data_IF_921662545507
#
_entry.id   IF_921662545507
#
_cell.length_a   1.000
_cell.length_b   1.000
_cell.length_c   1.000
_cell.angle_alpha   90.00
_cell.angle_beta   90.00
_cell.angle_gamma   90.00
#
_symmetry.space_group_name_H-M   'P 1'
#
loop_
_entity.id
_entity.type
_entity.pdbx_description
1 polymer ?
#
# COMPACT_ATOMS: atom_id res chain seq x y z
N UNK A 1 16.24 -12.62 5.22
CA UNK A 1 16.80 -12.73 6.36
C UNK A 1 17.93 -13.57 5.31
N UNK A 2 18.91 -13.34 6.01
CA UNK A 2 20.19 -14.40 5.47
C UNK A 2 21.30 -15.15 6.15
N UNK A 3 22.13 -15.57 5.99
CA UNK A 3 23.12 -16.11 7.06
C UNK A 3 24.97 -15.19 6.36
N UNK A 4 25.49 -16.01 6.83
CA UNK A 4 26.79 -14.98 6.34
C UNK A 4 27.18 -15.23 4.94
N UNK A 5 26.65 -16.77 4.26
CA UNK A 5 26.35 -16.88 3.12
C UNK A 5 25.23 -16.86 2.02
N UNK A 6 24.68 -15.56 2.72
CA UNK A 6 23.56 -15.20 1.93
C UNK A 6 22.60 -15.99 1.46
N UNK A 7 22.27 -17.08 2.28
CA UNK A 7 21.44 -18.32 2.30
C UNK A 7 19.64 -17.73 3.04
N UNK A 8 18.63 -18.09 2.68
CA UNK A 8 18.12 -17.55 3.27
C UNK A 8 17.68 -18.37 4.59
N UNK A 9 17.16 -17.50 5.56
CA UNK A 9 17.06 -18.21 6.66
C UNK A 9 15.25 -18.30 6.99
N UNK A 10 14.95 -19.81 7.22
CA UNK A 10 13.26 -19.74 7.38
C UNK A 10 12.68 -18.34 8.50
N UNK A 11 11.68 -17.86 7.23
CA UNK A 11 11.08 -16.46 8.20
C UNK A 11 9.60 -17.28 8.37
N UNK A 12 8.50 -16.89 9.50
CA UNK A 12 7.60 -17.66 9.50
C UNK A 12 7.39 -15.99 9.84
N UNK A 13 5.92 -15.31 8.73
CA UNK A 13 5.10 -14.17 9.50
C UNK A 13 4.13 -14.43 9.63
N UNK A 14 3.76 -13.43 10.73
CA UNK A 14 2.38 -13.38 11.48
C UNK A 14 1.18 -13.35 11.16
N UNK A 15 0.09 -13.94 11.13
CA UNK A 15 -0.82 -14.63 10.59
C UNK A 15 -0.94 -14.97 9.20
N UNK A 16 -2.61 -14.73 8.07
CA UNK A 16 -2.07 -15.24 6.63
C UNK A 16 -1.34 -14.36 5.79
N UNK A 17 -0.69 -13.74 6.39
CA UNK A 17 1.03 -13.00 6.16
C UNK A 17 1.80 -13.96 5.18
N UNK A 18 2.19 -14.99 6.24
CA UNK A 18 3.27 -15.96 5.64
C UNK A 18 2.57 -17.10 4.43
N UNK A 19 1.43 -16.86 4.19
CA UNK A 19 0.72 -17.61 2.90
C UNK A 19 0.93 -16.54 1.81
N UNK A 20 0.77 -15.47 1.85
CA UNK A 20 0.53 -14.60 0.95
C UNK A 20 2.01 -13.49 0.39
N UNK A 21 3.10 -14.05 1.74
CA UNK A 21 4.23 -13.57 1.01
C UNK A 21 4.80 -14.64 0.04
N UNK A 22 4.34 -16.19 0.03
CA UNK A 22 4.96 -16.67 -1.41
C UNK A 22 3.69 -16.52 -2.74
N UNK A 23 2.46 -16.12 -2.05
CA UNK A 23 1.43 -15.10 -3.33
C UNK A 23 1.57 -14.28 -3.91
N UNK A 24 2.27 -13.25 -2.56
CA UNK A 24 3.23 -12.14 -3.42
C UNK A 24 4.36 -12.29 -4.01
N UNK A 25 4.88 -13.19 -3.70
CA UNK A 25 6.48 -13.50 -4.32
C UNK A 25 5.92 -13.76 -5.81
N UNK A 26 4.77 -14.17 -6.83
CA UNK A 26 4.53 -14.25 -7.88
C UNK A 26 3.90 -13.26 -8.68
N UNK A 27 3.71 -12.07 -7.40
CA UNK A 27 3.10 -10.83 -8.16
C UNK A 27 3.97 -9.62 -7.93
N UNK A 28 4.77 -9.86 -6.66
CA UNK A 28 5.71 -9.03 -6.65
C UNK A 28 6.98 -9.14 -6.07
N UNK A 29 8.65 -8.62 -6.56
CA UNK A 29 9.38 -9.29 -6.29
C UNK A 29 10.27 -8.98 -4.92
N UNK A 30 10.01 -9.94 -4.19
CA UNK A 30 10.09 -10.29 -2.60
C UNK A 30 9.34 -9.53 -2.02
N UNK A 31 10.12 -9.72 -0.49
CA UNK A 31 9.28 -8.76 0.49
C UNK A 31 9.60 -6.97 0.41
N UNK A 32 9.44 -6.56 -0.66
CA UNK A 32 9.84 -5.27 -0.78
C UNK A 32 9.07 -4.46 0.47
N UNK A 33 9.62 -3.53 1.14
CA UNK A 33 8.58 -2.92 2.09
C UNK A 33 8.67 -1.32 1.17
N UNK A 34 7.30 -0.79 1.24
CA UNK A 34 7.06 0.39 0.40
C UNK A 34 6.72 1.76 2.13
N UNK A 35 7.07 3.03 1.74
CA UNK A 35 7.13 3.46 2.46
C UNK A 35 5.75 2.82 3.36
N UNK A 36 5.35 3.56 4.77
CA UNK A 36 4.59 3.18 5.66
C UNK A 36 4.02 1.56 5.69
N UNK A 37 4.73 0.70 5.22
CA UNK A 37 4.11 -0.82 5.27
C UNK A 37 5.07 -1.49 6.62
N UNK A 38 4.49 -1.91 7.06
CA UNK A 38 5.80 -2.55 8.53
C UNK A 38 5.20 -4.30 8.45
N UNK A 39 6.31 -5.14 8.24
CA UNK A 39 6.25 -6.53 8.52
C UNK A 39 6.97 -6.94 9.89
N UNK A 40 5.92 -7.55 10.17
CA UNK A 40 6.58 -8.28 11.58
C UNK A 40 6.67 -10.21 11.69
N UNK A 41 7.77 -10.46 11.58
CA UNK A 41 8.16 -11.56 11.49
C UNK A 41 9.13 -12.05 12.35
N UNK A 42 8.57 -13.67 12.36
CA UNK A 42 9.59 -14.48 13.57
C UNK A 42 10.66 -14.91 12.99
N UNK A 43 11.62 -14.71 13.53
CA UNK A 43 13.24 -14.97 13.05
C UNK A 43 13.70 -16.24 13.75
N UNK A 44 13.76 -17.53 13.51
CA UNK A 44 15.04 -18.50 14.22
C UNK A 44 16.23 -18.20 14.16
N UNK A 45 17.05 -18.22 15.01
CA UNK A 45 18.79 -18.09 15.01
C UNK A 45 19.26 -19.04 14.40
N UNK A 46 20.51 -18.65 14.05
CA UNK A 46 21.51 -19.50 13.39
C UNK A 46 21.76 -20.81 14.64
N UNK A 47 21.91 -21.62 14.31
CA UNK A 47 22.15 -22.95 15.07
C UNK A 47 24.05 -22.56 15.29
N UNK A 48 24.48 -22.14 14.86
CA UNK A 48 25.63 -21.47 14.71
C UNK A 48 25.79 -20.04 15.34
N UNK A 49 26.72 -20.14 16.32
CA UNK A 49 27.13 -18.71 16.84
C UNK A 49 27.66 -18.18 15.39
N UNK A 50 27.39 -16.88 15.45
CA UNK A 50 28.02 -15.74 14.83
C UNK A 50 27.56 -14.84 14.92
N UNK A 51 27.99 -13.72 14.03
CA UNK A 51 27.34 -12.51 13.53
C UNK A 51 26.62 -12.45 12.14
N UNK A 52 25.43 -11.97 12.14
CA UNK A 52 24.32 -12.04 11.59
C UNK A 52 24.30 -10.73 10.60
N UNK A 53 23.49 -10.43 10.05
CA UNK A 53 22.84 -9.49 9.12
C UNK A 53 21.86 -9.15 8.59
N UNK A 54 20.90 -8.18 9.17
CA UNK A 54 19.99 -8.18 8.37
C UNK A 54 20.09 -6.89 7.42
N UNK A 55 19.62 -6.83 5.93
CA UNK A 55 19.97 -6.15 5.11
C UNK A 55 18.87 -5.60 4.19
N UNK A 56 18.89 -4.76 3.62
CA UNK A 56 17.80 -4.15 3.04
C UNK A 56 18.66 -4.84 1.61
N UNK A 57 17.96 -4.84 0.52
CA UNK A 57 18.60 -4.82 -0.97
C UNK A 57 18.48 -3.73 -1.06
N UNK A 58 18.83 -3.82 -2.63
CA UNK A 58 19.19 -2.64 -3.34
C UNK A 58 17.60 -2.20 -3.57
N UNK A 59 16.94 -1.26 -3.50
CA UNK A 59 15.87 -0.78 -3.61
C UNK A 59 15.35 0.23 -5.48
N UNK A 60 14.41 0.47 -5.64
CA UNK A 60 14.38 1.22 -6.79
C UNK A 60 15.02 2.44 -6.95
N UNK A 61 14.98 3.50 -5.73
CA UNK A 61 15.18 4.49 -5.92
C UNK A 61 17.12 4.64 -4.67
N UNK A 62 17.65 3.24 -4.72
CA UNK A 62 19.07 2.95 -4.46
C UNK A 62 19.55 1.74 -5.02
N UNK A 63 20.32 1.72 -5.72
CA UNK A 63 21.73 0.73 -6.11
C UNK A 63 22.51 -0.24 -5.41
N UNK A 64 22.24 0.56 -3.50
CA UNK A 64 22.91 -0.35 -3.05
C UNK A 64 22.15 -0.68 -1.82
N UNK A 65 23.13 -1.96 -1.24
CA UNK A 65 22.66 -2.97 -0.24
C UNK A 65 22.87 -2.32 1.12
N UNK A 66 21.79 -2.00 1.83
CA UNK A 66 22.61 -1.43 3.08
C UNK A 66 21.92 -2.33 4.19
N UNK A 67 22.76 -2.55 5.12
CA UNK A 67 22.75 -3.21 6.43
C UNK A 67 21.75 -2.74 7.60
N UNK A 68 20.79 -2.83 7.62
CA UNK A 68 19.73 -2.29 8.53
C UNK A 68 19.78 -2.43 10.02
N UNK A 69 20.37 -4.01 10.54
CA UNK A 69 20.80 -4.76 11.59
C UNK A 69 21.79 -5.81 11.65
N UNK A 70 22.51 -5.50 12.93
CA UNK A 70 23.92 -6.67 13.32
C UNK A 70 23.19 -8.08 14.31
N UNK A 71 22.74 -8.62 14.29
CA UNK A 71 22.60 -9.60 14.82
C UNK A 71 23.84 -10.50 15.08
N UNK A 72 23.85 -10.44 16.89
CA UNK A 72 24.78 -11.30 16.93
C UNK A 72 24.12 -13.22 17.80
N UNK A 73 24.38 -14.05 17.40
CA UNK A 73 23.90 -15.14 17.55
C UNK A 73 25.09 -16.12 19.16
N UNK A 74 24.87 -15.82 20.11
CA UNK A 74 25.40 -16.50 21.36
C UNK A 74 25.20 -17.72 21.82
N UNK A 75 25.50 -18.69 22.63
CA UNK A 75 25.37 -19.42 23.72
C UNK A 75 25.07 -20.99 22.54
N UNK A 76 24.27 -22.13 23.44
CA UNK A 76 24.32 -23.55 22.91
C UNK A 76 23.16 -23.10 22.27
N UNK A 77 22.66 -23.75 21.21
CA UNK A 77 21.64 -24.02 20.42
C UNK A 77 20.13 -24.44 20.86
N UNK A 78 19.53 -23.72 20.98
CA UNK A 78 17.48 -23.87 21.46
C UNK A 78 17.26 -25.13 20.10
N UNK A 79 16.96 -25.67 20.49
CA UNK A 79 15.50 -26.69 19.98
C UNK A 79 14.24 -26.69 20.00
N UNK A 80 13.75 -25.03 19.27
CA UNK A 80 12.63 -24.31 19.31
C UNK A 80 12.58 -24.43 17.91
N UNK A 81 11.61 -25.28 17.18
CA UNK A 81 10.68 -24.90 16.15
C UNK A 81 10.04 -23.58 15.95
N UNK A 82 9.98 -23.23 15.00
CA UNK A 82 8.92 -21.94 14.48
C UNK A 82 7.89 -22.45 14.89
N UNK A 83 7.06 -21.63 15.16
CA UNK A 83 5.29 -21.85 14.79
C UNK A 83 5.20 -22.32 13.64
N UNK A 84 4.14 -22.92 13.44
CA UNK A 84 3.08 -22.98 12.07
C UNK A 84 2.12 -21.73 12.04
N UNK A 85 2.30 -21.83 10.33
CA UNK A 85 0.88 -20.54 10.64
C UNK A 85 -0.60 -20.47 11.12
N UNK A 86 -0.74 -22.20 11.47
CA UNK A 86 -1.89 -22.86 12.12
C UNK A 86 -2.28 -22.76 13.66
N UNK A 87 -0.32 -22.59 14.23
CA UNK A 87 -0.04 -21.95 15.52
C UNK A 87 -0.54 -20.56 16.10
N UNK A 88 -0.50 -20.04 14.77
CA UNK A 88 -0.81 -18.40 15.46
C UNK A 88 -2.31 -18.20 15.55
N UNK A 89 -2.73 -16.72 16.13
CA UNK A 89 -3.94 -16.35 16.64
C UNK A 89 -4.31 -16.00 15.17
N UNK A 90 -5.72 -16.43 14.93
CA UNK A 90 -7.03 -15.95 14.07
C UNK A 90 -7.47 -15.21 14.32
N UNK A 91 -7.64 -13.81 14.04
CA UNK A 91 -9.29 -12.55 14.38
C UNK A 91 -10.32 -13.06 13.87
N UNK A 92 -11.38 -13.01 14.43
CA UNK A 92 -12.31 -13.28 13.46
C UNK A 92 -12.99 -11.98 12.54
N UNK A 93 -12.33 -10.96 13.19
CA UNK A 93 -12.49 -9.58 12.64
C UNK A 93 -11.94 -9.30 10.76
N UNK A 94 -10.51 -10.02 10.96
CA UNK A 94 -9.98 -10.15 9.64
C UNK A 94 -10.36 -11.43 9.03
N UNK A 95 -11.37 -12.00 9.19
CA UNK A 95 -11.63 -12.85 8.08
C UNK A 95 -12.08 -12.54 6.41
N UNK A 96 -11.63 -12.64 5.60
CA UNK A 96 -11.36 -12.29 4.40
C UNK A 96 -13.11 -11.66 4.01
N UNK A 97 -13.21 -10.51 3.21
CA UNK A 97 -14.58 -9.82 2.83
C UNK A 97 -15.07 -10.80 1.63
N UNK A 98 -15.70 -11.44 1.72
CA UNK A 98 -16.37 -12.36 0.62
C UNK A 98 -17.46 -11.79 -0.39
N UNK A 99 -17.57 -12.25 -1.71
CA UNK A 99 -18.84 -11.44 -2.52
C UNK A 99 -20.31 -11.41 -2.22
N UNK A 100 -20.27 -12.21 -1.57
CA UNK A 100 -21.49 -12.79 -0.33
C UNK A 100 -22.13 -11.18 0.11
N UNK A 101 -20.95 -11.50 1.47
CA UNK A 101 -21.20 -10.07 2.18
C UNK A 101 -21.15 -8.98 1.67
N UNK A 102 -20.18 -8.36 0.31
CA UNK A 102 -20.04 -7.46 -0.35
C UNK A 102 -21.52 -6.88 -0.86
N UNK A 103 -22.25 -7.99 -1.54
CA UNK A 103 -23.72 -7.80 -1.83
C UNK A 103 -24.37 -7.61 -1.37
N UNK A 104 -24.45 -8.06 -0.26
CA UNK A 104 -25.51 -8.01 1.18
C UNK A 104 -25.53 -6.71 2.21
N UNK A 105 -24.29 -5.77 1.45
CA UNK A 105 -24.39 -4.62 1.78
C UNK A 105 -24.30 -3.51 1.06
N UNK A 106 -25.10 -3.82 -0.60
CA UNK A 106 -25.43 -3.00 -1.75
C UNK A 106 -24.22 -3.23 -2.60
N UNK A 107 -23.25 -4.48 -2.38
CA UNK A 107 -22.00 -3.99 -3.50
C UNK A 107 -21.63 -2.93 -4.16
N UNK A 108 -21.29 -1.68 -3.49
CA UNK A 108 -21.02 -1.14 -3.85
C UNK A 108 -19.42 -0.82 -4.27
N UNK A 109 -19.11 -0.23 -5.80
CA UNK A 109 -17.78 -0.52 -5.93
C UNK A 109 -17.37 1.03 -6.38
N UNK A 110 -15.70 1.57 -6.04
CA UNK A 110 -15.38 2.70 -6.80
C UNK A 110 -13.93 2.32 -7.54
N UNK A 111 -13.21 3.23 -8.71
CA UNK A 111 -12.35 3.40 -9.06
C UNK A 111 -11.75 4.32 -8.82
N UNK A 112 -10.71 4.57 -8.48
CA UNK A 112 -9.44 5.89 -7.90
C UNK A 112 -8.37 6.09 -8.89
N UNK A 113 -7.59 6.88 -8.81
CA UNK A 113 -6.41 7.19 -9.93
C UNK A 113 -5.45 7.49 -8.73
N UNK A 114 -4.33 7.37 -8.58
CA UNK A 114 -3.16 8.09 -8.28
C UNK A 114 -2.40 8.53 -9.82
N UNK A 115 -1.70 9.88 -9.80
CA UNK A 115 -1.04 9.98 -11.04
C UNK A 115 -0.04 10.82 -10.53
N UNK A 116 0.91 11.20 -10.89
CA UNK A 116 1.55 12.07 -11.16
C UNK A 116 1.96 12.44 -12.77
N UNK A 117 1.41 14.21 -13.20
CA UNK A 117 1.06 14.39 -14.58
C UNK A 117 1.86 15.50 -14.76
N UNK A 118 1.55 15.81 -15.89
CA UNK A 118 2.74 17.41 -16.37
C UNK A 118 1.49 18.30 -16.68
N UNK A 119 2.11 19.65 -15.68
CA UNK A 119 0.81 20.56 -15.42
C UNK A 119 0.26 20.96 -16.80
N UNK A 120 -1.07 21.14 -17.11
CA UNK A 120 -1.51 21.17 -18.52
C UNK A 120 -2.28 19.66 -18.88
N UNK A 121 -1.73 18.96 -18.37
CA UNK A 121 -2.38 17.58 -18.78
C UNK A 121 -4.40 17.24 -18.59
N UNK A 122 -4.57 17.19 -19.65
CA UNK A 122 -6.10 17.66 -19.72
C UNK A 122 -6.39 16.56 -19.20
N UNK A 123 -6.54 15.46 -18.17
CA UNK A 123 -7.02 15.10 -16.84
C UNK A 123 -7.12 15.56 -15.49
N UNK A 124 -6.12 16.71 -15.77
CA UNK A 124 -6.18 17.79 -14.42
C UNK A 124 -7.61 18.44 -14.72
N UNK A 125 -7.74 18.70 -13.38
CA UNK A 125 -9.00 19.66 -13.17
C UNK A 125 -8.00 21.11 -13.68
N UNK A 126 -9.41 21.80 -13.69
CA UNK A 126 -8.96 23.62 -13.51
C UNK A 126 -8.83 23.75 -12.17
N UNK A 127 -7.72 24.54 -12.04
CA UNK A 127 -7.44 25.57 -10.78
C UNK A 127 -8.90 26.08 -10.21
N UNK A 128 -8.96 26.00 -9.37
CA UNK A 128 -10.64 26.81 -8.80
C UNK A 128 -9.99 28.52 -8.49
N UNK A 129 -11.03 29.24 -8.97
CA UNK A 129 -10.92 30.94 -8.37
C UNK A 129 -10.19 30.78 -7.11
N UNK A 130 -9.03 31.27 -6.36
CA UNK A 130 -8.73 31.83 -5.17
C UNK A 130 -8.19 30.54 -4.50
N UNK A 131 -7.69 29.34 -5.44
CA UNK A 131 -6.71 28.07 -5.14
C UNK A 131 -5.29 28.25 -6.02
N UNK A 132 -4.73 28.00 -4.90
CA UNK A 132 -2.89 27.97 -5.65
C UNK A 132 -2.60 26.54 -5.41
N UNK A 133 -2.63 25.72 -6.40
CA UNK A 133 -2.14 24.40 -6.45
C UNK A 133 0.06 24.55 -6.22
N UNK A 134 -0.04 23.54 -4.62
CA UNK A 134 1.69 23.67 -4.95
C UNK A 134 2.16 22.68 -5.91
N UNK A 135 2.86 23.65 -6.96
CA UNK A 135 3.72 22.76 -8.02
C UNK A 135 5.34 23.04 -7.50
N UNK A 136 6.05 22.12 -7.83
CA UNK A 136 7.12 21.89 -7.01
C UNK A 136 7.53 23.12 -8.62
N UNK A 137 8.39 23.90 -8.09
CA UNK A 137 9.42 25.07 -9.01
C UNK A 137 10.70 24.72 -8.97
N UNK A 138 11.82 24.83 -10.34
CA UNK A 138 13.15 25.22 -9.95
C UNK A 138 13.45 24.01 -9.75
N UNK A 139 15.04 24.12 -9.26
CA UNK A 139 15.94 22.67 -9.86
C UNK A 139 16.14 22.12 -8.18
N UNK A 140 15.38 22.12 -7.26
CA UNK A 140 14.88 21.94 -5.96
C UNK A 140 14.50 20.54 -5.43
N UNK A 141 13.68 20.23 -6.35
CA UNK A 141 13.18 18.81 -6.41
C UNK A 141 13.43 17.96 -8.10
N UNK A 142 14.80 17.42 -7.77
CA UNK A 142 15.14 17.00 -8.66
C UNK A 142 14.23 16.04 -10.07
N UNK A 143 14.19 16.81 -10.77
CA UNK A 143 13.20 16.27 -11.79
C UNK A 143 11.54 16.46 -12.11
N UNK A 144 10.83 16.86 -10.22
CA UNK A 144 9.66 17.22 -10.28
C UNK A 144 9.39 18.61 -10.91
N UNK A 145 10.08 19.49 -11.34
CA UNK A 145 9.28 20.76 -11.73
C UNK A 145 8.33 20.37 -12.91
N UNK A 146 7.38 21.04 -12.90
CA UNK A 146 5.77 21.39 -13.32
C UNK A 146 5.24 20.13 -13.25
N UNK A 147 5.61 19.49 -12.14
CA UNK A 147 4.69 17.85 -12.28
C UNK A 147 3.64 18.40 -11.13
N UNK A 148 1.96 17.03 -11.20
CA UNK A 148 1.11 17.63 -10.55
C UNK A 148 0.92 16.25 -9.80
N UNK A 149 0.76 16.14 -8.19
CA UNK A 149 0.63 14.93 -7.77
C UNK A 149 -0.73 14.87 -7.31
N UNK A 150 -1.50 14.33 -8.35
CA UNK A 150 -2.80 14.30 -8.08
C UNK A 150 -3.95 12.94 -8.18
N UNK A 151 -4.98 13.05 -7.44
CA UNK A 151 -5.67 11.45 -7.12
C UNK A 151 -7.19 12.00 -7.66
N UNK A 152 -7.67 11.08 -8.06
CA UNK A 152 -9.53 11.30 -7.84
C UNK A 152 -10.42 10.10 -8.75
N UNK A 153 -11.45 10.23 -9.06
CA UNK A 153 -12.29 9.33 -9.43
C UNK A 153 -11.76 8.68 -10.45
N UNK A 154 -11.64 7.30 -11.24
CA UNK A 154 -11.37 6.88 -12.35
C UNK A 154 -12.63 7.03 -13.59
N UNK A 155 -12.65 6.95 -14.47
CA UNK A 155 -13.69 7.17 -16.16
C UNK A 155 -13.09 8.52 -16.63
N UNK A 156 -13.78 8.34 -18.22
CA UNK A 156 -13.81 9.54 -18.56
C UNK A 156 -14.82 10.63 -18.31
N UNK A 157 -14.39 11.60 -18.02
CA UNK A 157 -14.99 13.08 -17.82
C UNK A 157 -14.40 13.39 -16.79
N UNK A 158 -14.25 12.54 -15.62
CA UNK A 158 -13.48 12.75 -14.11
C UNK A 158 -12.15 13.74 -14.67
N UNK A 159 -11.80 14.49 -13.79
CA UNK A 159 -10.82 15.45 -13.11
C UNK A 159 -9.94 15.13 -11.93
N UNK A 160 -9.01 14.73 -12.21
CA UNK A 160 -8.00 14.33 -10.89
C UNK A 160 -7.40 15.99 -10.83
N UNK A 161 -7.03 16.17 -9.17
CA UNK A 161 -6.47 17.39 -8.49
C UNK A 161 -5.72 17.17 -7.55
N UNK A 162 -4.42 17.38 -6.75
CA UNK A 162 -3.71 17.89 -5.78
C UNK A 162 -4.68 17.60 -4.85
N UNK A 163 -4.58 17.46 -3.51
CA UNK A 163 -5.53 17.65 -2.65
C UNK A 163 -5.54 19.25 -1.93
N UNK A 164 -7.01 19.68 -1.61
CA UNK A 164 -7.38 20.74 -1.57
C UNK A 164 -7.51 21.26 -0.56
N UNK A 165 -7.37 22.29 0.09
CA UNK A 165 -7.60 22.61 2.02
C UNK A 165 -8.73 22.81 1.96
N UNK A 166 -10.25 23.25 0.80
CA UNK A 166 -11.57 23.49 1.05
C UNK A 166 -12.21 22.31 1.17
N UNK A 167 -11.56 21.33 2.29
CA UNK A 167 -12.32 20.41 3.11
C UNK A 167 -13.34 19.46 2.25
N UNK A 168 -13.93 19.57 0.94
CA UNK A 168 -15.24 18.51 0.16
C UNK A 168 -14.64 17.27 0.46
N UNK A 169 -15.38 16.60 0.93
CA UNK A 169 -15.26 15.00 0.58
C UNK A 169 -15.05 14.59 -0.60
N UNK A 170 -14.37 13.63 -1.01
CA UNK A 170 -14.42 13.06 -2.57
C UNK A 170 -15.01 12.03 -2.70
N UNK A 171 -15.06 11.04 -1.62
CA UNK A 171 -16.05 10.24 -1.31
C UNK A 171 -16.45 9.83 0.05
N UNK A 172 -18.02 9.73 -0.20
CA UNK A 172 -18.86 9.94 1.13
C UNK A 172 -19.66 7.96 0.75
N UNK A 173 -19.03 7.64 2.05
CA UNK A 173 -19.63 6.37 2.23
C UNK A 173 -19.98 6.53 3.68
N UNK A 174 -21.51 5.35 3.75
CA UNK A 174 -22.28 4.95 4.74
C UNK A 174 -21.40 4.62 5.72
N UNK A 175 -22.01 4.94 6.89
CA UNK A 175 -21.18 4.05 8.38
C UNK A 175 -22.20 2.16 8.31
N UNK A 176 -21.42 1.88 8.59
CA UNK A 176 -21.60 0.38 8.19
C UNK A 176 -21.63 -0.37 6.69
N UNK A 177 -21.35 0.20 5.97
CA UNK A 177 -21.09 0.00 4.33
C UNK A 177 -19.89 -0.98 4.53
N UNK A 178 -20.19 -1.70 3.38
CA UNK A 178 -19.09 -2.66 2.84
C UNK A 178 -19.27 -2.67 1.62
N UNK A 179 -17.88 -1.84 0.97
CA UNK A 179 -16.98 -1.28 -0.39
C UNK A 179 -16.31 -2.41 -0.76
N UNK A 180 -16.31 -2.11 -2.16
CA UNK A 180 -14.59 -2.84 -2.76
C UNK A 180 -14.02 -1.40 -3.59
N UNK A 181 -13.00 -1.13 -3.72
CA UNK A 181 -12.04 -0.12 -3.81
C UNK A 181 -10.67 -0.61 -5.14
N UNK A 182 -11.06 -0.15 -6.02
CA UNK A 182 -9.90 -0.33 -7.00
C UNK A 182 -9.41 0.85 -7.44
N UNK A 183 -7.88 0.81 -6.70
CA UNK A 183 -7.22 1.83 -6.82
C UNK A 183 -6.17 1.45 -8.34
N UNK A 184 -6.40 2.48 -9.21
CA UNK A 184 -5.13 2.60 -10.42
C UNK A 184 -3.89 3.57 -9.94
N UNK A 185 -3.29 3.34 -11.06
CA UNK A 185 -1.89 3.76 -11.02
C UNK A 185 -0.98 4.04 -12.30
N UNK A 186 -1.58 5.47 -12.89
CA UNK A 186 -1.07 5.54 -14.42
C UNK A 186 0.65 6.07 -14.28
N UNK A 187 1.68 5.75 -13.22
CA UNK A 187 2.55 5.85 -13.70
C UNK A 187 3.64 4.81 -13.64
N UNK A 188 4.63 4.69 -14.07
CA UNK A 188 6.29 3.75 -13.83
C UNK A 188 6.48 2.85 -12.99
N UNK A 189 6.36 3.92 -11.76
CA UNK A 189 6.53 3.15 -10.80
C UNK A 189 5.55 2.94 -9.84
N UNK A 190 5.51 2.32 -8.95
CA UNK A 190 4.37 2.23 -7.48
C UNK A 190 4.08 2.71 -6.79
N UNK A 191 3.19 2.89 -6.50
CA UNK A 191 2.41 4.13 -5.15
C UNK A 191 2.44 3.07 -4.27
N UNK A 192 2.39 3.89 -2.81
CA UNK A 192 1.78 2.67 -1.60
C UNK A 192 0.58 4.18 -1.27
N UNK A 193 -0.45 2.89 -1.63
CA UNK A 193 -1.59 3.63 -1.46
C UNK A 193 -1.73 3.21 0.45
N UNK A 194 -2.49 4.39 0.89
CA UNK A 194 -2.58 4.05 2.47
C UNK A 194 -4.16 4.64 2.81
N UNK A 195 -4.80 4.06 3.64
CA UNK A 195 -6.30 4.67 3.85
C UNK A 195 -6.50 4.53 5.72
N UNK A 196 -6.62 5.79 6.22
CA UNK A 196 -6.70 5.96 7.70
C UNK A 196 -7.87 5.30 8.02
N UNK A 197 -7.96 5.09 9.17
CA UNK A 197 -9.18 3.84 10.39
C UNK A 197 -9.31 2.60 9.54
N UNK A 198 -9.42 2.44 8.30
CA UNK A 198 -10.26 1.32 7.77
C UNK A 198 -9.07 -0.05 6.97
N UNK A 199 -8.91 -0.83 8.33
CA UNK A 199 -7.82 -2.13 6.95
C UNK A 199 -8.72 -2.83 5.68
N UNK A 200 -7.72 -2.75 5.05
CA UNK A 200 -8.16 -3.51 3.79
C UNK A 200 -7.86 -4.59 3.59
N UNK A 201 -8.71 -5.96 3.12
CA UNK A 201 -8.79 -6.92 2.48
C UNK A 201 -8.29 -6.68 0.80
N UNK A 202 -7.48 -6.95 0.98
CA UNK A 202 -6.74 -7.05 -0.74
C UNK A 202 -7.26 -8.18 -1.14
N UNK A 203 -7.70 -8.21 -2.61
CA UNK A 203 -8.45 -9.44 -3.18
C UNK A 203 -8.07 -9.65 -4.68
N UNK A 204 -7.54 -8.28 -5.23
CA UNK A 204 -7.02 -8.34 -6.54
C UNK A 204 -5.45 -7.74 -6.82
N UNK A 205 -4.74 -7.94 -7.73
CA UNK A 205 -3.61 -7.40 -8.00
C UNK A 205 -3.61 -7.05 -9.49
N UNK A 206 -3.94 -6.56 -10.61
CA UNK A 206 -3.76 -6.17 -11.93
C UNK A 206 -4.56 -6.67 -12.32
N UNK A 207 -5.88 -6.93 -12.19
CA UNK A 207 -7.23 -6.92 -11.89
C UNK A 207 -6.85 -9.43 -11.97
N UNK A 208 -5.71 -9.93 -11.57
CA UNK A 208 -5.94 -10.92 -11.11
C UNK A 208 -6.26 -11.14 -9.51
N UNK A 209 -6.71 -12.13 -9.39
CA UNK A 209 -7.26 -12.46 -8.14
C UNK A 209 -6.02 -12.91 -7.27
N UNK A 210 -6.60 -12.54 -6.27
CA UNK A 210 -4.85 -12.71 -5.00
C UNK A 210 -5.84 -13.67 -3.93
N UNK A 211 -5.16 -14.46 -3.10
CA UNK A 211 -5.08 -14.93 -1.83
C UNK A 211 -5.32 -14.02 -0.93
N UNK A 212 -7.02 -13.37 -0.39
CA UNK A 212 -6.99 -12.33 0.70
C UNK A 212 -6.38 -12.21 1.41
N UNK A 213 -5.63 -11.10 1.75
CA UNK A 213 -5.18 -10.59 2.98
C UNK A 213 -4.93 -9.30 3.10
N UNK A 214 -5.03 -8.92 4.77
CA UNK A 214 -5.30 -7.73 5.30
C UNK A 214 -3.97 -6.72 5.31
N UNK A 215 -3.65 -5.57 4.68
CA UNK A 215 -3.24 -4.51 5.02
C UNK A 215 -3.66 -2.94 4.89
N UNK A 216 -2.87 -2.44 5.83
CA UNK A 216 -3.28 -0.56 5.93
C UNK A 216 -2.22 0.20 5.02
N UNK A 217 -1.38 -0.64 4.25
CA UNK A 217 -0.48 0.22 3.73
C UNK A 217 -0.65 -0.72 2.25
N UNK A 218 -0.78 -0.37 1.18
CA UNK A 218 -0.87 -1.30 -0.41
C UNK A 218 -0.01 -1.04 -1.34
N UNK A 219 0.89 -1.31 -1.94
CA UNK A 219 1.52 -0.95 -3.05
C UNK A 219 0.67 -1.22 -4.06
N UNK A 220 0.62 -0.18 -4.68
CA UNK A 220 -0.20 0.01 -6.02
C UNK A 220 0.65 -0.23 -7.53
N UNK A 221 0.94 -1.14 -8.22
CA UNK A 221 1.80 -1.93 -8.95
C UNK A 221 1.73 -0.64 -10.38
N UNK A 222 3.42 -0.52 -10.80
CA UNK A 222 3.50 0.70 -11.65
C UNK A 222 2.54 0.77 -13.12
N UNK A 223 2.30 1.23 -13.74
CA UNK A 223 1.82 1.25 -15.21
C UNK A 223 2.96 0.44 -15.79
N UNK A 224 2.49 -0.45 -16.63
CA UNK A 224 3.06 -1.52 -17.78
C UNK A 224 2.58 -1.50 -19.08
N UNK A 225 3.38 -1.24 -20.30
CA UNK A 225 3.19 -1.35 -21.40
C UNK A 225 1.53 -0.68 -22.32
N UNK A 226 1.57 0.10 -21.27
CA UNK A 226 -0.16 0.96 -21.58
C UNK A 226 -1.17 0.70 -20.72
N UNK A 227 -0.49 -0.32 -20.02
CA UNK A 227 -1.64 -0.78 -18.85
C UNK A 227 -1.55 -0.50 -17.65
N UNK A 228 -2.74 0.08 -17.14
CA UNK A 228 -2.42 0.77 -15.72
C UNK A 228 -2.51 -0.18 -14.68
N UNK A 229 -1.12 -0.14 -13.65
CA UNK A 229 -1.25 -0.53 -12.25
C UNK A 229 -2.34 -0.75 -11.95
N UNK A 230 -3.20 -1.90 -10.83
CA UNK A 230 -4.22 -1.66 -9.85
C UNK A 230 -4.21 -2.67 -8.76
N UNK A 231 -4.64 -2.03 -8.09
CA UNK A 231 -5.17 -3.49 -6.93
C UNK A 231 -6.45 -2.74 -6.22
N UNK A 232 -6.89 -4.14 -6.20
CA UNK A 232 -8.96 -4.29 -5.88
C UNK A 232 -8.46 -4.89 -4.43
N UNK A 233 -9.34 -3.70 -3.07
CA UNK A 233 -9.79 -4.17 -2.34
C UNK A 233 -11.15 -3.91 -1.35
N UNK A 234 -11.18 -4.63 -0.36
CA UNK A 234 -12.39 -4.60 -0.01
C UNK A 234 -12.30 -4.26 1.62
N UNK A 235 -13.32 -2.87 2.34
CA UNK A 235 -13.32 -2.52 3.37
C UNK A 235 -14.54 -2.51 3.89
N UNK A 236 -14.49 -2.57 5.63
CA UNK A 236 -15.86 -2.44 6.64
C UNK A 236 -15.80 -1.09 6.91
N UNK A 237 -16.65 -0.30 6.66
CA UNK A 237 -16.39 1.10 7.31
C UNK A 237 -17.49 0.48 8.97
N UNK A 238 -17.29 0.34 9.71
CA UNK A 238 -18.20 -0.26 11.13
C UNK A 238 -17.49 0.37 12.20
N UNK A 239 -17.07 1.34 12.12
CA UNK A 239 -16.94 2.00 13.81
C UNK A 239 -16.74 3.80 14.04
N UNK A 240 -16.01 3.94 12.62
CA UNK A 240 -15.65 5.33 13.14
C UNK A 240 -16.41 6.20 11.54
N UNK A 241 -17.49 7.52 11.87
CA UNK A 241 -17.82 8.30 11.22
C UNK A 241 -17.05 9.81 11.05
N UNK A 242 -17.20 10.05 10.18
CA UNK A 242 -16.48 11.41 9.94
C UNK A 242 -15.15 11.86 8.94
N UNK A 243 -14.60 12.45 8.57
CA UNK A 243 -13.80 12.69 7.46
C UNK A 243 -12.49 12.31 8.24
N UNK A 244 -11.67 11.73 7.03
CA UNK A 244 -10.27 11.11 7.11
C UNK A 244 -9.69 11.11 5.81
N UNK A 245 -8.57 10.79 5.59
CA UNK A 245 -7.95 10.71 4.14
C UNK A 245 -7.75 9.57 4.27
N UNK A 246 -7.02 9.22 2.75
CA UNK A 246 -6.40 8.48 1.96
C UNK A 246 -5.22 9.37 1.25
N UNK A 247 -4.29 8.43 1.09
CA UNK A 247 -3.06 9.17 0.19
C UNK A 247 -2.16 8.12 -0.54
N UNK A 248 -1.01 8.88 -1.01
CA UNK A 248 -0.10 7.84 -1.39
C UNK A 248 1.03 8.09 -0.20
N UNK A 249 1.49 7.07 0.14
CA UNK A 249 2.36 7.23 1.52
C UNK A 249 4.22 7.40 1.09
N UNK A 250 3.96 7.99 -0.07
CA UNK A 250 5.56 7.94 -0.28
C UNK A 250 5.27 9.38 0.22
N UNK A 251 6.24 10.58 1.18
CA UNK A 251 6.18 11.42 2.14
C UNK A 251 6.07 12.51 0.87
N UNK A 252 6.93 12.34 -0.14
CA UNK A 252 7.26 13.68 -0.90
C UNK A 252 5.73 13.82 -2.27
N UNK A 253 5.11 13.02 -2.45
CA UNK A 253 4.03 12.51 -3.26
C UNK A 253 2.77 13.29 -2.32
N UNK A 254 2.93 12.86 -0.61
CA UNK A 254 1.99 13.29 0.11
C UNK A 254 1.42 14.66 0.32
N UNK A 255 2.76 14.68 0.27
CA UNK A 255 3.11 16.69 0.95
C UNK A 255 2.74 17.51 -0.89
N UNK A 256 2.81 16.85 -1.56
CA UNK A 256 2.74 17.24 -3.11
C UNK A 256 1.27 17.36 -3.39
N UNK A 257 0.37 16.47 -2.85
CA UNK A 257 -1.14 16.23 -2.67
C UNK A 257 -1.91 15.42 -3.54
N UNK A 258 -0.76 14.08 -3.29
CA UNK A 258 -1.30 13.11 -3.87
C UNK A 258 -2.10 12.23 -2.53
N UNK A 259 -3.73 12.78 -2.02
CA UNK A 259 -4.29 12.43 -0.85
C UNK A 259 -5.57 13.09 -1.65
N UNK A 260 -6.96 12.39 -0.73
CA UNK A 260 -7.82 12.67 -1.05
C UNK A 260 -9.01 12.29 0.80
N UNK A 261 -10.04 13.31 0.33
CA UNK A 261 -10.63 12.87 1.65
C UNK A 261 -11.98 12.12 1.30
N UNK A 262 -12.15 11.17 2.94
CA UNK A 262 -13.41 10.74 2.88
C UNK A 262 -14.41 10.90 3.67
N UNK A 263 -15.47 10.74 3.35
CA UNK A 263 -16.40 11.45 4.97
C UNK A 263 -17.35 10.09 5.17
N UNK A 264 -17.49 9.54 6.31
CA UNK A 264 -18.24 8.44 6.89
C UNK A 264 -19.14 9.13 6.95
N UNK A 265 -20.63 8.96 6.81
CA UNK A 265 -21.77 9.39 7.54
C UNK A 265 -22.85 8.09 7.74
N UNK A 266 -23.10 9.13 8.60
CA UNK A 266 -24.97 8.17 10.00
C UNK A 266 -25.26 7.43 9.20
#
# INVERSE_FOLDING_TARGET
VFDQKFKPINLATSGDYATNGVVNNQQWPGNALYPGNRHSVIVQASQTPGTYYLRAAAAISSDKEEIVARIVVEGAPMATALPLASDLPHYADHRPISDEELASHGGKQRNLVLAILPLGDERLAPVAAGEDWFIPQGDGMDGMANLVFASGNAGAGNKLSPFQSALTATQTVALNAVEEWTIHNVNGYPHPFHIHVNDSCVVKVNGGPVTPYWADTIPVPPAKDGVNGSVTFRMRFSDFHGKYVWHCHALDHEDLGMMQLVEVVA
#
